data_IF_094416880647
#
_entry.id   IF_094416880647
#
_cell.length_a   1.000
_cell.length_b   1.000
_cell.length_c   1.000
_cell.angle_alpha   90.00
_cell.angle_beta   90.00
_cell.angle_gamma   90.00
#
_symmetry.space_group_name_H-M   'P 1'
#
loop_
_entity.id
_entity.type
_entity.pdbx_description
1 polymer ?
#
# COMPACT_ATOMS: atom_id res chain seq x y z
N UNK A 1 -2.68 -4.14 1.42
CA UNK A 1 -3.46 -4.17 0.53
C UNK A 1 -2.76 -4.20 -0.69
N UNK A 2 -1.56 -3.35 -0.39
CA UNK A 2 -0.70 -2.96 -1.60
C UNK A 2 -0.31 -4.43 -2.31
N UNK A 3 0.22 -5.26 -1.69
CA UNK A 3 1.47 -6.39 -2.08
C UNK A 3 -0.25 -7.56 -3.06
N UNK A 4 -1.13 -7.69 -2.12
CA UNK A 4 -2.25 -8.71 -2.43
C UNK A 4 -3.72 -8.38 -3.59
N UNK A 5 -3.79 -6.76 -3.23
CA UNK A 5 -4.57 -6.22 -4.32
C UNK A 5 -4.13 -5.37 -5.21
N UNK A 6 -2.95 -4.16 -5.04
CA UNK A 6 -2.52 -3.40 -6.03
C UNK A 6 -1.98 -3.89 -6.93
N UNK A 7 -0.73 -4.59 -6.16
CA UNK A 7 0.33 -5.46 -7.04
C UNK A 7 -0.42 -6.12 -8.44
N UNK A 8 -0.83 -7.20 -8.44
CA UNK A 8 -1.59 -8.06 -9.20
C UNK A 8 -1.88 -7.48 -10.46
N UNK A 9 -3.13 -5.83 -10.28
CA UNK A 9 -3.63 -5.39 -10.59
C UNK A 9 -2.46 -4.63 -11.71
N UNK A 10 -1.61 -3.55 -10.98
CA UNK A 10 -0.37 -2.88 -11.66
C UNK A 10 0.46 -4.23 -12.43
N UNK A 11 0.70 -5.79 -11.98
CA UNK A 11 1.12 -6.16 -13.04
C UNK A 11 0.78 -6.69 -14.33
N UNK A 12 -0.82 -6.66 -14.25
CA UNK A 12 -1.76 -7.29 -14.75
C UNK A 12 -1.62 -5.89 -16.41
N UNK A 13 -2.02 -4.54 -16.12
CA UNK A 13 -2.39 -3.63 -16.58
C UNK A 13 -0.51 -3.64 -17.48
N UNK A 14 0.51 -3.53 -16.59
CA UNK A 14 1.98 -3.83 -17.30
C UNK A 14 2.28 -4.90 -18.08
N UNK A 15 1.60 -6.08 -18.17
CA UNK A 15 2.38 -6.92 -19.51
C UNK A 15 2.76 -7.96 -18.80
N UNK A 16 2.17 -8.02 -17.42
CA UNK A 16 2.66 -9.45 -16.51
C UNK A 16 4.13 -9.47 -16.49
N UNK A 17 4.84 -10.01 -16.87
CA UNK A 17 6.61 -10.35 -16.30
C UNK A 17 7.38 -8.69 -16.70
N UNK A 18 7.16 -8.39 -17.80
CA UNK A 18 7.19 -7.26 -18.52
C UNK A 18 7.23 -5.91 -16.97
N UNK A 19 6.39 -5.98 -16.43
CA UNK A 19 6.05 -4.89 -15.28
C UNK A 19 7.18 -5.51 -14.09
N UNK A 20 6.33 -6.48 -13.83
CA UNK A 20 7.36 -7.49 -12.54
C UNK A 20 8.80 -7.48 -12.38
N UNK A 21 9.88 -7.92 -13.58
CA UNK A 21 11.43 -6.93 -13.86
C UNK A 21 11.77 -5.55 -13.46
N UNK A 22 10.85 -5.19 -13.88
CA UNK A 22 10.68 -3.60 -14.31
C UNK A 22 10.49 -2.77 -12.40
N UNK A 23 9.49 -3.31 -11.64
CA UNK A 23 9.40 -3.28 -10.47
C UNK A 23 10.17 -3.68 -9.27
N UNK A 24 11.03 -4.86 -9.40
CA UNK A 24 11.70 -5.37 -9.13
C UNK A 24 12.88 -4.57 -9.10
N UNK A 25 13.74 -4.08 -10.41
CA UNK A 25 14.61 -2.80 -9.92
C UNK A 25 14.48 -1.56 -10.00
N UNK A 26 13.00 -1.35 -9.66
CA UNK A 26 12.72 0.32 -8.71
C UNK A 26 12.79 -0.16 -7.67
N UNK A 27 12.47 -1.30 -6.99
CA UNK A 27 12.13 -1.47 -5.61
C UNK A 27 13.80 -1.22 -4.89
N UNK A 28 15.11 -2.39 -5.93
CA UNK A 28 16.00 -2.64 -5.59
C UNK A 28 17.07 -1.30 -5.77
N UNK A 29 17.02 -0.53 -6.92
CA UNK A 29 17.47 0.70 -7.00
C UNK A 29 17.19 2.08 -6.71
N UNK A 30 16.21 2.06 -6.14
CA UNK A 30 15.27 3.71 -5.62
C UNK A 30 15.00 2.90 -4.53
N UNK A 31 13.44 1.98 -4.14
CA UNK A 31 12.86 1.92 -2.92
C UNK A 31 14.02 1.56 -1.69
N UNK A 32 14.77 0.70 -1.89
CA UNK A 32 15.97 0.23 -0.89
C UNK A 32 16.91 2.04 -0.93
N UNK A 33 17.44 2.44 -1.36
CA UNK A 33 17.75 3.79 -1.11
C UNK A 33 17.29 4.54 -0.59
N UNK A 34 15.74 4.51 -0.53
CA UNK A 34 15.07 5.37 -0.10
C UNK A 34 14.38 5.60 1.17
N UNK A 35 13.75 4.15 1.56
CA UNK A 35 13.56 3.54 2.91
C UNK A 35 14.86 3.56 3.77
N UNK A 36 16.25 4.02 3.27
CA UNK A 36 17.60 4.39 4.00
C UNK A 36 16.99 5.62 4.97
N UNK A 37 16.40 6.72 3.74
CA UNK A 37 16.65 7.52 3.91
C UNK A 37 15.59 8.20 4.99
N UNK A 38 14.35 7.65 5.30
CA UNK A 38 13.36 7.70 6.58
C UNK A 38 13.56 7.12 7.32
N UNK A 39 14.07 5.96 7.36
CA UNK A 39 14.68 5.43 8.87
C UNK A 39 15.93 6.29 8.94
N UNK A 40 16.68 6.62 8.85
CA UNK A 40 18.34 7.66 9.14
C UNK A 40 17.50 8.84 9.54
N UNK A 41 16.24 9.66 9.33
CA UNK A 41 15.53 10.31 9.83
C UNK A 41 14.94 10.05 10.89
N UNK A 42 14.18 8.97 10.73
CA UNK A 42 13.34 8.06 12.37
C UNK A 42 14.18 8.21 13.06
N UNK A 43 15.40 7.20 13.18
CA UNK A 43 16.38 6.82 14.08
C UNK A 43 17.28 8.11 14.87
N UNK A 44 17.61 8.86 14.15
CA UNK A 44 18.45 9.69 14.37
C UNK A 44 17.51 11.02 15.26
N UNK A 45 16.05 10.60 15.25
CA UNK A 45 15.60 11.94 16.13
C UNK A 45 14.63 11.31 17.38
N UNK A 46 14.49 10.00 17.15
CA UNK A 46 13.33 9.25 18.21
C UNK A 46 11.83 9.88 17.95
N UNK A 47 11.72 10.70 17.03
CA UNK A 47 10.59 11.42 17.10
C UNK A 47 9.75 11.17 16.21
N UNK A 48 7.88 11.39 16.51
CA UNK A 48 6.94 11.21 15.07
C UNK A 48 7.46 12.23 14.61
N UNK A 49 7.03 11.79 12.52
CA UNK A 49 7.41 12.60 11.24
C UNK A 49 7.39 14.29 11.56
N UNK A 50 6.58 14.74 11.85
CA UNK A 50 6.35 16.07 12.43
C UNK A 50 7.80 16.69 12.91
N UNK A 51 8.19 16.55 14.05
CA UNK A 51 8.96 16.66 14.95
C UNK A 51 10.45 16.13 14.58
N UNK A 52 10.33 14.76 13.88
CA UNK A 52 11.89 14.30 13.08
C UNK A 52 12.46 15.39 11.98
N UNK A 53 11.21 15.68 10.79
CA UNK A 53 12.01 16.48 9.90
C UNK A 53 12.39 17.63 10.43
N UNK A 54 10.97 18.63 11.56
CA UNK A 54 11.97 19.59 12.00
C UNK A 54 13.25 19.72 12.80
N UNK A 55 13.60 18.81 13.57
CA UNK A 55 14.65 18.53 14.16
C UNK A 55 15.92 18.39 13.14
N UNK A 56 15.69 17.51 12.21
CA UNK A 56 16.38 17.26 11.08
C UNK A 56 17.01 18.19 9.54
N UNK A 57 16.13 18.89 9.59
CA UNK A 57 16.08 19.75 8.56
C UNK A 57 16.00 21.62 8.74
N UNK A 58 15.23 21.58 10.48
CA UNK A 58 15.37 23.23 10.57
C UNK A 58 13.47 23.27 10.95
N UNK A 59 13.25 24.44 11.29
CA UNK A 59 11.75 24.60 11.34
C UNK A 59 10.62 24.63 10.44
N UNK A 60 11.20 24.76 9.43
CA UNK A 60 10.12 25.03 8.57
C UNK A 60 10.12 23.33 7.73
N UNK A 61 10.54 22.54 8.07
CA UNK A 61 10.37 21.06 7.48
C UNK A 61 9.06 20.39 8.60
N UNK A 62 8.99 21.01 9.61
CA UNK A 62 7.62 20.59 10.39
C UNK A 62 6.53 20.72 9.32
N UNK A 63 6.31 21.77 8.81
CA UNK A 63 4.96 21.39 7.26
C UNK A 63 4.84 20.36 6.64
N UNK A 64 6.28 19.95 6.34
CA UNK A 64 6.74 19.02 5.74
C UNK A 64 5.93 17.03 6.47
N UNK A 65 6.08 17.62 7.42
CA UNK A 65 5.42 16.41 8.31
C UNK A 65 4.35 16.60 8.59
N UNK A 66 3.82 17.68 9.06
CA UNK A 66 2.37 18.13 8.28
C UNK A 66 1.45 17.61 7.29
N UNK A 67 2.33 17.63 6.14
CA UNK A 67 1.62 16.50 4.74
C UNK A 67 1.81 14.98 5.68
N UNK A 68 2.65 14.55 6.37
CA UNK A 68 2.13 13.45 6.48
C UNK A 68 1.46 13.10 7.13
N UNK A 69 1.33 13.84 8.24
CA UNK A 69 -0.28 13.85 9.11
C UNK A 69 -1.30 13.84 8.33
N UNK A 70 -1.77 14.42 7.40
CA UNK A 70 -2.61 14.63 6.60
C UNK A 70 -2.90 13.46 5.54
N UNK A 71 -1.62 13.19 5.02
CA UNK A 71 -1.65 11.90 3.95
C UNK A 71 -2.80 10.54 5.02
N UNK A 72 -1.52 10.71 5.98
CA UNK A 72 -2.15 8.93 6.73
C UNK A 72 -3.73 9.46 7.09
N UNK A 73 -3.83 10.64 7.34
CA UNK A 73 -5.28 10.94 7.95
C UNK A 73 -6.38 10.80 6.23
N UNK A 74 -6.29 10.88 5.66
CA UNK A 74 -7.03 10.61 4.31
C UNK A 74 -6.79 9.58 3.45
N UNK A 75 -5.91 8.86 3.45
CA UNK A 75 -5.29 7.71 3.19
C UNK A 75 -5.68 6.57 3.92
N UNK A 76 -6.19 6.59 5.36
CA UNK A 76 -6.53 5.57 5.82
C UNK A 76 -8.12 5.80 5.93
N UNK A 77 -8.85 6.97 5.77
CA UNK A 77 -10.05 7.38 5.54
C UNK A 77 -10.96 6.25 4.70
N UNK A 78 -10.23 6.04 3.33
CA UNK A 78 -10.71 5.52 2.30
C UNK A 78 -10.74 3.73 2.25
N UNK A 79 -9.25 3.58 2.88
CA UNK A 79 -8.32 2.53 3.05
C UNK A 79 -9.31 2.04 3.85
N UNK A 80 -10.05 2.02 5.10
CA UNK A 80 -10.43 1.45 5.47
C UNK A 80 -12.45 1.23 5.02
N UNK A 81 -12.84 1.68 3.95
CA UNK A 81 -14.06 1.53 3.37
C UNK A 81 -13.41 0.14 2.72
N UNK A 82 -12.72 0.40 1.64
CA UNK A 82 -12.01 -0.81 0.93
C UNK A 82 -11.70 -1.95 2.03
N UNK A 83 -11.26 -2.04 2.83
CA UNK A 83 -10.93 -3.09 3.64
C UNK A 83 -12.25 -3.68 4.22
N UNK A 84 -13.41 -2.75 4.32
CA UNK A 84 -14.81 -3.24 4.66
C UNK A 84 -15.23 -4.40 3.30
N UNK A 85 -14.71 -3.88 2.17
CA UNK A 85 -15.67 -4.45 0.75
C UNK A 85 -15.20 -5.95 0.82
N UNK A 86 -13.43 -5.77 1.49
CA UNK A 86 -12.54 -7.26 1.33
C UNK A 86 -13.66 -7.98 3.01
N UNK A 87 -14.01 -7.62 3.97
CA UNK A 87 -14.71 -8.00 4.66
C UNK A 87 -15.88 -8.76 3.97
N UNK A 88 -16.82 -7.68 3.47
CA UNK A 88 -18.16 -8.31 3.06
C UNK A 88 -18.05 -9.81 2.16
N UNK A 89 -16.51 -9.37 0.89
CA UNK A 89 -16.80 -10.57 0.04
C UNK A 89 -16.48 -11.74 0.79
N UNK A 90 -15.23 -11.85 1.98
CA UNK A 90 -14.90 -12.62 2.90
C UNK A 90 -16.24 -13.84 3.43
N UNK A 91 -17.14 -12.49 4.22
CA UNK A 91 -17.98 -13.32 4.65
C UNK A 91 -19.15 -14.06 3.47
N UNK A 92 -19.24 -13.59 2.50
CA UNK A 92 -19.71 -13.62 1.13
C UNK A 92 -19.61 -15.84 1.12
N UNK A 93 -17.94 -16.06 1.17
CA UNK A 93 -17.66 -17.33 1.06
C UNK A 93 -18.23 -18.37 2.11
N UNK A 94 -18.23 -17.47 3.46
CA UNK A 94 -19.32 -18.11 4.18
C UNK A 94 -20.93 -18.82 4.22
N UNK A 95 -21.10 -17.80 3.34
CA UNK A 95 -22.79 -17.84 2.78
C UNK A 95 -23.20 -18.59 1.79
N UNK A 96 -21.86 -19.07 1.25
CA UNK A 96 -22.35 -19.66 -0.25
C UNK A 96 -21.13 -19.99 -1.12
N UNK A 97 -21.43 -20.24 -2.68
CA UNK A 97 -20.44 -19.76 -3.55
C UNK A 97 -20.93 -18.65 -4.08
N UNK A 98 -19.24 -18.89 -4.86
CA UNK A 98 -19.18 -17.49 -5.33
C UNK A 98 -20.48 -17.39 -7.00
N UNK A 99 -20.37 -18.46 -7.14
CA UNK A 99 -21.19 -18.87 -8.19
C UNK A 99 -22.44 -18.52 -7.89
N UNK A 100 -23.31 -19.27 -6.82
CA UNK A 100 -24.61 -18.91 -6.51
C UNK A 100 -24.87 -17.27 -6.28
N UNK A 101 -23.86 -17.00 -5.57
CA UNK A 101 -24.03 -15.14 -5.28
C UNK A 101 -23.59 -14.28 -6.56
N UNK A 102 -23.13 -15.05 -7.80
CA UNK A 102 -23.05 -14.17 -9.20
C UNK A 102 -24.27 -14.81 -9.49
N UNK A 103 -24.87 -15.91 -9.85
CA UNK A 103 -26.68 -16.23 -10.57
C UNK A 103 -27.47 -15.61 -9.50
N UNK A 104 -27.39 -14.69 -8.27
CA UNK A 104 -28.20 -13.71 -7.87
C UNK A 104 -28.21 -12.59 -8.55
N UNK A 105 -27.52 -11.72 -9.40
CA UNK A 105 -27.14 -11.01 -9.85
C UNK A 105 -27.05 -11.48 -11.83
N UNK A 106 -27.38 -12.01 -12.32
CA UNK A 106 -28.15 -12.95 -13.62
C UNK A 106 -26.69 -13.72 -14.09
N UNK A 107 -25.58 -13.37 -13.01
CA UNK A 107 -24.01 -13.83 -13.95
C UNK A 107 -23.07 -12.34 -14.20
N UNK A 108 -23.70 -11.00 -13.95
CA UNK A 108 -22.93 -9.77 -13.53
C UNK A 108 -22.10 -9.49 -12.94
N UNK A 109 -20.99 -9.65 -12.88
CA UNK A 109 -19.80 -9.37 -11.51
C UNK A 109 -19.71 -8.21 -11.26
N UNK A 110 -20.23 -6.91 -12.22
CA UNK A 110 -20.32 -5.87 -11.66
C UNK A 110 -21.41 -5.25 -10.91
N UNK A 111 -22.37 -5.78 -11.55
CA UNK A 111 -23.47 -5.57 -10.67
C UNK A 111 -23.28 -5.78 -8.75
N UNK A 112 -23.19 -7.49 -9.06
CA UNK A 112 -22.89 -7.77 -7.82
C UNK A 112 -21.45 -6.73 -7.19
N UNK A 113 -20.79 -6.22 -7.68
CA UNK A 113 -19.48 -5.22 -7.09
C UNK A 113 -20.51 -3.77 -6.56
N UNK A 114 -20.95 -3.52 -7.23
CA UNK A 114 -21.93 -2.06 -7.26
C UNK A 114 -22.81 -2.44 -5.62
N UNK A 115 -23.53 -3.01 -5.83
CA UNK A 115 -24.55 -3.64 -4.73
C UNK A 115 -23.66 -4.40 -3.68
N UNK A 116 -22.60 -4.63 -3.52
CA UNK A 116 -21.90 -5.39 -2.49
C UNK A 116 -20.97 -4.52 -1.64
N UNK A 117 -20.49 -3.00 -2.48
CA UNK A 117 -19.54 -2.20 -2.34
C UNK A 117 -20.11 -0.74 -1.83
N UNK A 118 -21.50 -0.34 -1.94
CA UNK A 118 -21.80 0.66 -1.34
C UNK A 118 -23.30 0.75 -0.50
N UNK A 119 -23.49 1.90 -0.11
CA UNK A 119 -24.26 2.01 1.27
C UNK A 119 -24.78 1.61 2.66
N UNK A 120 -25.33 1.06 3.30
CA UNK A 120 -25.78 1.17 4.69
C UNK A 120 -24.61 -0.34 5.34
N UNK A 121 -24.33 -1.17 4.39
CA UNK A 121 -23.34 -2.46 4.79
C UNK A 121 -22.41 -2.29 4.64
N UNK A 122 -21.82 -0.89 3.61
CA UNK A 122 -20.53 -0.82 3.65
C UNK A 122 -19.83 0.32 4.66
N UNK A 123 -20.98 1.30 5.01
CA UNK A 123 -20.75 1.75 6.07
C UNK A 123 -20.37 0.91 7.73
N UNK A 124 -21.26 0.44 7.28
CA UNK A 124 -21.15 -0.81 9.11
C UNK A 124 -20.35 -1.76 8.75
N UNK A 125 -19.56 -2.20 8.04
CA UNK A 125 -18.16 -2.85 8.09
C UNK A 125 -16.87 -1.37 7.93
N UNK A 126 -17.09 -0.54 7.58
CA UNK A 126 -16.15 0.58 7.39
C UNK A 126 -15.73 0.71 9.06
N UNK A 127 -17.25 0.85 9.92
CA UNK A 127 -16.85 1.08 11.26
C UNK A 127 -16.67 -0.31 11.64
N UNK A 128 -16.98 -1.32 11.80
CA UNK A 128 -16.21 -2.12 12.32
C UNK A 128 -14.58 -2.55 12.04
N UNK A 129 -14.60 -2.22 10.81
CA UNK A 129 -12.69 -2.22 10.55
C UNK A 129 -12.21 -0.82 11.29
N UNK A 130 -12.58 0.30 11.63
CA UNK A 130 -12.14 1.02 12.19
C UNK A 130 -12.39 1.02 13.44
N UNK A 131 -13.05 0.48 14.04
CA UNK A 131 -12.96 0.41 15.50
C UNK A 131 -11.97 -0.94 16.01
N UNK A 132 -12.27 -1.89 15.33
CA UNK A 132 -11.15 -2.80 15.50
C UNK A 132 -9.59 -2.67 15.00
N UNK A 133 -9.12 -1.21 14.32
CA UNK A 133 -7.83 -0.64 14.10
C UNK A 133 -8.11 0.44 15.24
N UNK A 134 -8.50 1.39 15.61
CA UNK A 134 -8.90 2.02 16.65
C UNK A 134 -8.31 1.48 18.05
N UNK A 135 -9.26 0.23 18.21
CA UNK A 135 -8.81 -0.67 19.65
C UNK A 135 -7.54 -1.39 19.79
N UNK A 136 -6.41 -1.98 18.61
CA UNK A 136 -5.46 -2.11 18.24
C UNK A 136 -4.48 -1.19 18.69
N UNK A 137 -4.69 0.10 18.05
CA UNK A 137 -3.93 1.21 18.50
C UNK A 137 -3.71 1.67 19.96
N UNK A 138 -5.19 1.80 20.34
CA UNK A 138 -5.27 1.87 22.00
C UNK A 138 -4.32 1.50 22.72
N UNK A 139 -4.23 0.09 22.42
CA UNK A 139 -4.03 -1.07 23.09
C UNK A 139 -1.97 -0.72 23.56
N UNK A 140 -1.89 0.03 22.60
CA UNK A 140 -0.40 0.74 22.41
C UNK A 140 0.30 -0.48 21.80
N UNK A 141 1.80 0.02 21.62
CA UNK A 141 2.80 -0.48 20.83
C UNK A 141 3.13 -2.17 21.37
N UNK A 142 3.48 -2.64 22.76
CA UNK A 142 3.70 -3.87 22.94
C UNK A 142 2.27 -4.81 23.04
N UNK A 143 1.69 -4.26 23.34
CA UNK A 143 -0.37 -4.87 23.99
C UNK A 143 -0.96 -5.14 22.75
N UNK A 144 -1.15 -4.10 21.84
CA UNK A 144 -1.48 -4.30 20.89
C UNK A 144 -0.80 -4.36 19.37
N UNK A 145 -0.03 -3.21 18.90
CA UNK A 145 0.85 -3.42 17.29
C UNK A 145 1.14 -4.69 17.16
N UNK A 146 2.47 -4.56 18.05
CA UNK A 146 3.46 -6.09 18.12
C UNK A 146 2.47 -7.17 18.52
N UNK A 147 1.52 -7.46 19.10
CA UNK A 147 1.04 -9.22 19.42
C UNK A 147 0.09 -9.41 18.13
N UNK A 148 -0.29 -8.07 17.55
CA UNK A 148 -0.90 -8.05 16.25
C UNK A 148 -0.39 -8.88 15.22
N UNK A 149 0.53 -8.15 15.07
CA UNK A 149 1.47 -8.25 13.93
C UNK A 149 2.47 -9.33 13.83
N UNK A 150 2.85 -9.87 14.96
CA UNK A 150 3.24 -11.13 15.70
C UNK A 150 2.55 -12.42 14.68
N UNK A 151 1.07 -12.10 14.99
CA UNK A 151 0.18 -13.62 14.64
C UNK A 151 -0.08 -13.22 13.22
N UNK A 152 -0.54 -11.90 12.37
CA UNK A 152 -1.04 -11.38 11.44
C UNK A 152 0.29 -12.02 10.33
N UNK A 153 1.44 -11.77 10.30
CA UNK A 153 2.15 -11.61 8.84
C UNK A 153 2.74 -12.82 8.72
N UNK A 154 3.02 -14.10 9.89
CA UNK A 154 2.98 -15.41 9.69
C UNK A 154 2.16 -15.86 9.20
N UNK A 155 0.62 -15.95 9.34
CA UNK A 155 -0.61 -16.03 9.56
C UNK A 155 -0.54 -15.72 7.13
N UNK A 156 -0.76 -14.49 7.26
CA UNK A 156 -0.47 -14.14 5.97
C UNK A 156 0.68 -15.01 5.17
N UNK A 157 1.53 -15.46 5.98
CA UNK A 157 2.36 -16.32 4.56
C UNK A 157 1.90 -17.51 4.53
N UNK A 158 1.80 -17.97 5.71
CA UNK A 158 1.20 -19.35 5.31
C UNK A 158 -0.14 -19.43 4.55
N UNK A 159 -1.27 -18.83 4.62
CA UNK A 159 -1.97 -18.50 3.68
C UNK A 159 -2.25 -18.39 2.39
N UNK A 160 -1.09 -17.51 2.21
CA UNK A 160 -0.55 -16.83 0.24
C UNK A 160 0.57 -18.39 -0.14
N UNK A 161 0.96 -19.29 0.88
CA UNK A 161 1.97 -20.17 -0.01
C UNK A 161 0.83 -20.91 0.25
N UNK A 162 0.19 -21.14 1.34
CA UNK A 162 -1.24 -22.64 1.04
C UNK A 162 -2.16 -22.22 -0.35
N UNK A 163 -2.69 -20.97 -0.77
CA UNK A 163 -2.95 -20.20 -1.71
C UNK A 163 -2.57 -20.93 -3.08
N UNK A 164 -1.10 -20.43 -2.98
CA UNK A 164 -0.01 -20.68 -4.19
C UNK A 164 0.14 -21.86 -4.41
N UNK A 165 -0.03 -23.25 -3.11
CA UNK A 165 0.41 -24.51 -3.77
C UNK A 165 -0.99 -24.98 -4.14
N UNK A 166 -1.98 -24.11 -4.00
CA UNK A 166 -3.20 -24.85 -4.33
C UNK A 166 -3.51 -24.31 -5.86
N UNK A 167 -3.10 -23.28 -6.39
CA UNK A 167 -3.75 -22.33 -7.39
C UNK A 167 -2.76 -22.85 -8.57
N UNK A 168 -1.59 -23.42 -8.35
CA UNK A 168 -0.88 -24.53 -9.13
C UNK A 168 -1.28 -25.63 -9.56
N UNK A 169 -2.41 -26.57 -9.38
CA UNK A 169 -3.10 -27.41 -9.40
C UNK A 169 -4.25 -26.89 -9.96
N UNK A 170 -4.49 -26.03 -10.51
CA UNK A 170 -5.69 -25.48 -11.46
C UNK A 170 -5.39 -26.11 -12.71
N UNK A 171 -6.36 -26.65 -13.57
CA UNK A 171 -6.23 -26.32 -15.15
C UNK A 171 -6.03 -24.95 -15.45
N UNK A 172 -5.35 -24.56 -16.49
CA UNK A 172 -4.63 -23.67 -17.03
C UNK A 172 -3.92 -22.23 -16.35
N UNK A 173 -3.49 -22.98 -15.10
CA UNK A 173 -2.13 -22.50 -14.13
C UNK A 173 -1.40 -21.92 -14.90
N UNK A 174 -0.33 -23.15 -15.62
CA UNK A 174 0.79 -22.65 -16.67
C UNK A 174 0.84 -21.81 -17.85
N UNK A 175 -0.16 -21.69 -17.91
CA UNK A 175 -0.58 -20.12 -18.70
C UNK A 175 -0.63 -18.88 -17.90
N UNK A 176 -1.08 -18.35 -16.38
CA UNK A 176 -1.06 -17.95 -15.47
C UNK A 176 0.49 -17.61 -15.41
N UNK A 177 1.48 -18.85 -14.92
CA UNK A 177 2.44 -18.76 -14.67
C UNK A 177 3.43 -18.00 -15.81
N UNK A 178 3.34 -18.54 -17.08
CA UNK A 178 3.60 -18.55 -18.48
C UNK A 178 3.92 -16.35 -18.38
N UNK A 179 2.79 -16.17 -18.11
CA UNK A 179 2.30 -13.98 -17.93
C UNK A 179 2.63 -14.03 -17.42
N UNK A 180 3.09 -14.44 -15.88
CA UNK A 180 3.24 -13.88 -14.41
C UNK A 180 4.98 -13.91 -14.47
N UNK A 181 5.80 -14.88 -15.08
CA UNK A 181 7.07 -15.00 -14.92
C UNK A 181 7.94 -14.76 -16.31
N UNK A 182 7.01 -15.23 -17.24
CA UNK A 182 8.10 -15.00 -19.04
C UNK A 182 8.23 -13.87 -19.54
N UNK A 183 9.34 -12.75 -19.55
CA UNK A 183 9.29 -11.45 -19.64
C UNK A 183 9.59 -11.27 -20.76
N UNK A 184 9.29 -10.49 -21.35
CA UNK A 184 9.15 -9.92 -23.13
C UNK A 184 10.03 -8.71 -23.25
N UNK A 185 10.91 -8.76 -23.99
CA UNK A 185 11.57 -7.19 -24.02
C UNK A 185 11.14 -6.74 -24.95
N UNK A 186 10.39 -6.74 -25.56
CA UNK A 186 9.78 -6.23 -26.90
C UNK A 186 8.65 -5.06 -25.88
N UNK A 187 7.51 -5.76 -24.95
CA UNK A 187 6.59 -5.67 -24.21
C UNK A 187 7.37 -4.22 -23.76
N UNK A 188 8.08 -4.56 -23.06
CA UNK A 188 8.96 -3.28 -22.13
C UNK A 188 9.43 -2.09 -23.13
N UNK A 189 10.01 -2.94 -24.30
CA UNK A 189 10.63 -1.11 -25.06
C UNK A 189 9.11 -0.55 -26.13
N UNK A 190 7.97 -1.29 -25.87
CA UNK A 190 7.07 -0.31 -26.61
C UNK A 190 6.40 0.76 -25.48
N UNK A 191 6.36 -0.02 -24.49
CA UNK A 191 5.20 0.55 -23.24
C UNK A 191 6.08 1.26 -22.10
N UNK A 192 7.65 1.25 -22.17
CA UNK A 192 8.51 1.92 -21.40
C UNK A 192 7.88 3.48 -20.92
N UNK A 193 7.23 4.19 -21.11
CA UNK A 193 7.26 5.20 -20.90
C UNK A 193 5.82 5.68 -20.07
N UNK A 194 4.72 4.05 -19.71
CA UNK A 194 3.65 3.89 -18.62
C UNK A 194 4.11 3.48 -17.74
N UNK A 195 5.17 1.84 -18.58
CA UNK A 195 5.79 1.16 -17.45
C UNK A 195 6.93 1.55 -16.81
N UNK A 196 7.74 2.35 -16.90
CA UNK A 196 8.68 3.08 -15.68
C UNK A 196 7.94 3.56 -14.57
N UNK A 197 6.94 4.64 -14.92
CA UNK A 197 5.81 5.66 -14.07
C UNK A 197 5.26 4.84 -13.17
N UNK A 198 4.41 3.50 -13.77
CA UNK A 198 3.63 2.45 -13.02
C UNK A 198 4.68 2.11 -12.15
N UNK A 199 5.99 1.07 -12.05
CA UNK A 199 5.95 0.67 -11.45
C UNK A 199 7.42 1.17 -10.41
N UNK A 200 7.46 2.23 -10.53
CA UNK A 200 7.98 3.03 -9.87
C UNK A 200 6.73 4.04 -9.10
N UNK A 201 5.60 4.02 -8.85
CA UNK A 201 4.97 4.64 -7.91
C UNK A 201 4.16 2.81 -7.18
N UNK A 202 4.19 2.02 -7.99
CA UNK A 202 3.84 1.00 -6.98
C UNK A 202 4.95 0.72 -5.82
N UNK A 203 6.46 0.68 -6.43
CA UNK A 203 7.58 1.06 -5.64
C UNK A 203 7.22 1.87 -4.25
N UNK A 204 7.18 3.29 -4.69
CA UNK A 204 6.80 4.00 -2.98
C UNK A 204 5.13 3.44 -2.49
N UNK A 205 4.68 3.28 -3.07
CA UNK A 205 3.03 2.70 -2.53
C UNK A 205 3.38 1.70 -1.57
N UNK A 206 3.91 0.51 -1.91
CA UNK A 206 4.27 -0.91 -1.38
C UNK A 206 5.00 -0.37 0.22
N UNK A 207 6.12 0.10 -0.37
CA UNK A 207 7.22 0.42 0.57
C UNK A 207 6.85 1.84 1.56
N UNK A 208 5.29 2.02 1.52
CA UNK A 208 5.22 3.15 2.51
C UNK A 208 5.97 4.34 2.66
N UNK A 209 6.87 4.81 2.03
CA UNK A 209 7.43 5.86 1.45
C UNK A 209 6.57 7.48 1.25
N UNK A 210 7.25 8.07 1.97
CA UNK A 210 6.69 9.23 1.50
C UNK A 210 5.09 9.66 2.56
N UNK A 211 4.89 9.03 3.58
CA UNK A 211 3.63 9.14 4.57
C UNK A 211 4.26 9.15 6.01
N UNK A 212 5.82 8.90 5.92
CA UNK A 212 6.60 9.24 7.61
C UNK A 212 5.87 7.55 8.50
N UNK A 213 5.87 6.74 7.50
CA UNK A 213 5.74 5.42 8.72
C UNK A 213 6.53 4.51 8.95
N UNK A 214 7.24 4.91 7.70
CA UNK A 214 9.36 4.39 8.01
C UNK A 214 10.06 5.60 8.88
N UNK A 215 10.13 6.80 8.74
CA UNK A 215 10.57 7.50 9.93
C UNK A 215 9.96 7.11 11.45
N UNK A 216 8.51 6.97 11.67
CA UNK A 216 7.69 6.67 12.42
C UNK A 216 8.43 5.32 13.78
N UNK A 217 8.42 3.92 12.59
CA UNK A 217 8.96 2.64 13.10
C UNK A 217 10.57 2.91 13.47
N UNK A 218 10.92 3.56 12.19
CA UNK A 218 12.73 3.74 12.63
C UNK A 218 12.64 4.59 13.85
N UNK A 219 12.11 5.53 14.84
CA UNK A 219 12.41 6.47 15.88
C UNK A 219 12.58 5.32 17.07
N UNK A 220 11.59 3.95 16.77
CA UNK A 220 11.32 3.29 17.95
C UNK A 220 12.73 1.98 18.12
N UNK A 221 14.11 2.06 16.97
CA UNK A 221 15.27 1.63 16.71
C UNK A 221 16.31 1.97 17.98
N UNK A 222 16.98 0.96 17.79
CA UNK A 222 18.37 1.41 18.81
C UNK A 222 19.59 1.75 17.87
N UNK A 223 20.75 2.30 18.33
CA UNK A 223 22.17 3.10 17.63
C UNK A 223 22.50 1.85 17.16
N UNK A 224 22.28 0.82 18.00
CA UNK A 224 23.16 -0.60 17.56
C UNK A 224 22.48 -1.48 16.12
N UNK A 225 21.68 -1.56 15.87
CA UNK A 225 21.02 -1.75 14.43
C UNK A 225 21.54 -1.51 13.78
N UNK A 226 21.72 -2.68 12.30
CA UNK A 226 22.16 -2.21 11.17
C UNK A 226 20.74 -1.88 10.77
N UNK A 227 20.80 -0.41 10.14
CA UNK A 227 19.70 -0.44 8.83
C UNK A 227 19.57 -0.78 7.62
N UNK A 228 20.51 -0.62 7.27
CA UNK A 228 20.50 -1.93 5.73
C UNK A 228 20.33 -3.07 5.87
N UNK A 229 20.18 -3.64 7.13
CA UNK A 229 20.17 -5.31 6.93
C UNK A 229 18.51 -4.73 7.16
N UNK A 230 18.12 -4.25 7.98
CA UNK A 230 16.80 -4.25 8.66
C UNK A 230 15.99 -3.69 7.42
N UNK A 231 16.42 -3.07 6.39
CA UNK A 231 15.82 -2.32 5.25
C UNK A 231 15.44 -3.45 4.17
N UNK A 232 16.80 -4.24 4.00
CA UNK A 232 16.93 -5.28 2.91
C UNK A 232 15.96 -6.61 3.46
N UNK A 233 15.30 -6.88 4.91
CA UNK A 233 14.74 -7.63 5.44
C UNK A 233 13.28 -7.38 5.30
N UNK A 234 12.90 -5.90 5.43
CA UNK A 234 11.58 -5.65 5.29
C UNK A 234 10.85 -5.57 3.34
N UNK A 235 12.16 -4.85 2.98
CA UNK A 235 12.07 -5.38 1.48
C UNK A 235 11.88 -6.62 0.87
N UNK A 236 12.87 -7.60 1.36
CA UNK A 236 12.55 -8.89 0.70
C UNK A 236 11.31 -9.71 1.04
N UNK A 237 10.75 -8.98 2.78
CA UNK A 237 9.31 -9.61 3.23
C UNK A 237 8.34 -8.70 2.22
N UNK A 238 8.40 -8.13 1.78
CA UNK A 238 7.00 -7.06 1.46
C UNK A 238 7.21 -7.41 -0.59
N UNK A 239 8.53 -7.43 -1.03
CA UNK A 239 8.68 -8.26 -2.01
C UNK A 239 7.96 -9.49 -2.50
N UNK A 240 8.56 -10.36 -1.25
CA UNK A 240 7.72 -11.49 -1.61
C UNK A 240 6.72 -12.26 -1.16
N UNK A 241 6.03 -11.32 -0.49
CA UNK A 241 4.36 -11.24 -0.48
C UNK A 241 3.58 -10.88 -1.12
N UNK A 242 4.29 -9.69 -2.63
CA UNK A 242 3.80 -9.26 -3.40
C UNK A 242 4.00 -10.22 -4.55
N UNK A 243 5.24 -11.03 -4.60
CA UNK A 243 5.46 -11.91 -5.87
C UNK A 243 4.46 -13.25 -5.32
N UNK A 244 4.63 -13.55 -3.72
CA UNK A 244 3.11 -14.84 -3.87
C UNK A 244 2.33 -14.49 -4.28
N UNK A 245 1.38 -13.08 -3.96
CA UNK A 245 0.43 -12.71 -4.41
C UNK A 245 -0.01 -12.64 -6.26
N UNK A 246 1.31 -12.59 -7.02
CA UNK A 246 0.86 -12.73 -8.06
C UNK A 246 1.08 -14.35 -8.35
N UNK A 247 1.72 -15.11 -7.81
CA UNK A 247 1.87 -16.39 -7.65
C UNK A 247 0.17 -17.29 -7.61
N UNK A 248 -0.53 -16.23 -6.73
CA UNK A 248 -2.18 -17.10 -6.78
C UNK A 248 -3.01 -16.21 -7.81
N UNK A 249 -2.66 -14.95 -8.11
CA UNK A 249 -4.16 -14.50 -8.73
C UNK A 249 -3.80 -14.67 -10.17
N UNK A 250 -2.76 -15.03 -11.04
CA UNK A 250 -2.94 -14.97 -12.46
C UNK A 250 -2.61 -16.36 -12.40
N UNK A 251 -2.33 -17.67 -11.73
CA UNK A 251 -3.30 -18.50 -12.41
C UNK A 251 -4.80 -18.81 -11.48
N UNK A 252 -5.19 -18.44 -10.88
CA UNK A 252 -6.82 -17.99 -10.74
C UNK A 252 -7.44 -17.53 -11.99
N UNK A 253 -7.12 -16.11 -12.37
CA UNK A 253 -7.48 -15.57 -13.68
C UNK A 253 -7.62 -16.66 -14.26
N UNK A 254 -6.73 -17.23 -15.63
CA UNK A 254 -6.54 -18.12 -16.42
C UNK A 254 -7.29 -19.23 -16.12
N UNK A 255 -7.07 -19.90 -15.12
CA UNK A 255 -8.21 -20.84 -14.84
C UNK A 255 -10.03 -20.58 -15.03
N UNK A 256 -9.55 -19.68 -14.35
CA UNK A 256 -10.85 -19.10 -14.54
C UNK A 256 -11.58 -17.90 -15.79
N UNK A 257 -11.01 -18.17 -16.55
CA UNK A 257 -10.90 -17.69 -18.08
C UNK A 257 -11.10 -15.92 -17.92
N UNK A 258 -10.52 -15.62 -17.36
CA UNK A 258 -10.33 -13.94 -16.91
C UNK A 258 -8.86 -13.20 -17.47
N UNK A 259 -9.00 -12.55 -18.49
CA UNK A 259 -8.24 -11.61 -19.12
C UNK A 259 -7.35 -10.95 -17.88
N UNK A 260 -6.19 -11.11 -18.05
CA UNK A 260 -5.48 -9.87 -17.12
C UNK A 260 -5.17 -8.31 -17.54
N UNK A 261 -5.63 -7.18 -16.85
CA UNK A 261 -5.35 -5.91 -17.35
C UNK A 261 -6.03 -5.34 -18.08
N UNK A 262 -7.65 -5.99 -17.80
CA UNK A 262 -8.79 -4.88 -18.39
C UNK A 262 -9.17 -4.48 -17.07
N UNK A 263 -9.28 -3.40 -17.06
CA UNK A 263 -9.88 -2.68 -15.90
C UNK A 263 -9.17 -1.79 -15.24
N UNK A 264 -9.79 -1.00 -13.90
CA UNK A 264 -9.26 -0.01 -13.27
C UNK A 264 -9.45 -1.11 -11.39
N UNK A 265 -9.12 -0.59 -10.09
CA UNK A 265 -8.93 -0.79 -8.88
C UNK A 265 -9.56 -1.80 -8.32
N UNK A 266 -11.01 -1.23 -8.96
CA UNK A 266 -12.14 -2.41 -8.23
C UNK A 266 -11.98 -3.82 -9.01
N UNK A 267 -11.39 -3.72 -10.27
CA UNK A 267 -11.76 -4.92 -11.03
C UNK A 267 -10.86 -6.41 -10.59
N UNK A 268 -9.93 -6.28 -9.32
CA UNK A 268 -9.79 -7.17 -8.50
C UNK A 268 -11.27 -7.84 -7.75
N UNK A 269 -12.21 -7.43 -7.16
CA UNK A 269 -13.69 -7.55 -7.17
C UNK A 269 -14.46 -8.16 -7.85
N UNK A 270 -14.06 -8.08 -8.69
CA UNK A 270 -15.12 -8.15 -10.11
C UNK A 270 -14.16 -9.52 -10.85
N UNK A 271 -13.02 -9.61 -11.54
CA UNK A 271 -12.08 -10.90 -11.63
C UNK A 271 -12.22 -11.89 -10.79
N UNK A 272 -11.55 -11.47 -9.70
CA UNK A 272 -11.76 -12.51 -8.72
C UNK A 272 -12.77 -13.20 -8.22
N UNK A 273 -14.00 -12.35 -8.34
CA UNK A 273 -15.19 -12.85 -7.73
C UNK A 273 -15.94 -13.85 -9.30
N UNK A 274 -15.14 -13.65 -10.51
CA UNK A 274 -15.61 -14.47 -11.81
C UNK A 274 -15.02 -15.82 -11.56
N UNK A 275 -13.66 -15.42 -11.69
CA UNK A 275 -12.48 -16.38 -11.28
C UNK A 275 -12.78 -17.46 -10.52
N UNK A 276 -13.03 -17.54 -9.20
CA UNK A 276 -13.71 -18.16 -8.14
C UNK A 276 -15.09 -19.09 -8.59
N UNK A 277 -16.16 -18.14 -9.73
CA UNK A 277 -17.41 -18.97 -10.01
C UNK A 277 -17.14 -19.79 -10.83
N UNK A 278 -15.82 -19.78 -11.66
CA UNK A 278 -15.43 -20.70 -12.75
C UNK A 278 -14.86 -21.88 -12.45
N UNK A 279 -13.67 -22.47 -11.16
CA UNK A 279 -13.14 -23.00 -10.76
C UNK A 279 -13.43 -24.09 -9.69
N UNK A 280 -12.96 -24.71 -9.87
CA UNK A 280 -12.99 -26.25 -8.37
C UNK A 280 -12.79 -25.41 -7.33
N UNK A 281 -13.71 -25.52 -6.26
CA UNK A 281 -12.97 -25.30 -5.16
C UNK A 281 -13.01 -23.60 -4.92
N UNK A 282 -13.21 -23.30 -5.93
CA UNK A 282 -13.51 -21.57 -5.66
C UNK A 282 -14.07 -20.91 -4.35
N UNK A 283 -15.19 -21.31 -4.21
CA UNK A 283 -15.54 -20.87 -2.72
C UNK A 283 -14.42 -21.15 -1.40
N UNK A 284 -13.99 -21.95 -1.32
CA UNK A 284 -12.71 -22.33 -0.33
C UNK A 284 -11.76 -20.84 -0.66
N UNK A 285 -11.00 -21.20 -2.39
CA UNK A 285 -10.30 -19.99 -2.63
C UNK A 285 -10.22 -18.80 -2.17
N UNK A 286 -12.03 -18.49 -2.60
CA UNK A 286 -12.20 -16.60 -2.71
C UNK A 286 -12.39 -16.57 -0.91
N UNK A 287 -12.50 -17.64 -0.14
CA UNK A 287 -12.96 -17.45 1.17
C UNK A 287 -11.74 -17.24 1.88
N UNK A 288 -10.74 -17.70 1.44
CA UNK A 288 -9.05 -17.91 2.36
C UNK A 288 -8.38 -16.69 1.58
N UNK A 289 -8.80 -16.52 0.27
CA UNK A 289 -8.03 -14.87 -0.65
C UNK A 289 -8.64 -14.06 0.40
N UNK A 290 -9.72 -13.47 0.27
CA UNK A 290 -10.43 -12.21 0.77
C UNK A 290 -10.14 -12.23 2.32
N UNK A 291 -10.11 -13.42 2.98
CA UNK A 291 -9.76 -13.37 4.25
C UNK A 291 -8.44 -13.22 4.62
N UNK A 292 -7.20 -13.24 3.75
CA UNK A 292 -5.63 -13.32 3.38
C UNK A 292 -6.02 -11.41 3.62
N UNK A 293 -6.69 -10.83 2.17
CA UNK A 293 -6.53 -9.49 2.25
C UNK A 293 -7.04 -8.67 3.54
N UNK A 294 -8.07 -9.54 4.22
CA UNK A 294 -8.59 -8.84 5.30
C UNK A 294 -7.19 -8.21 6.71
N UNK A 295 -7.31 -9.66 6.96
CA UNK A 295 -5.64 -9.67 7.62
C UNK A 295 -4.34 -8.53 7.41
N UNK A 296 -3.98 -8.71 5.84
CA UNK A 296 -2.88 -7.74 5.80
C UNK A 296 -3.47 -6.27 5.53
N UNK A 297 -4.60 -6.25 5.36
CA UNK A 297 -5.32 -4.77 5.29
C UNK A 297 -5.54 -4.39 6.59
N UNK A 298 -5.90 -4.75 7.68
CA UNK A 298 -6.03 -4.49 9.25
C UNK A 298 -4.34 -4.26 9.92
N UNK A 299 -3.24 -5.04 8.95
CA UNK A 299 -1.94 -4.36 9.82
C UNK A 299 -1.27 -3.74 9.18
N UNK A 300 -1.49 -2.93 7.83
CA UNK A 300 -1.11 -1.84 7.51
C UNK A 300 -2.39 -0.72 8.00
N UNK A 301 -3.39 -0.74 7.90
CA UNK A 301 -3.92 0.12 8.51
C UNK A 301 -3.75 0.32 10.15
N UNK A 302 -3.28 -0.47 11.00
CA UNK A 302 -2.80 0.20 12.39
C UNK A 302 -1.40 1.01 11.96
N UNK A 303 -0.40 0.93 10.99
CA UNK A 303 0.24 1.14 11.09
C UNK A 303 0.52 3.19 10.58
N UNK A 304 -0.48 2.89 9.51
CA UNK A 304 -1.50 4.58 9.26
C UNK A 304 -1.76 4.94 10.90
N UNK A 305 -2.91 4.46 11.31
CA UNK A 305 -3.07 5.18 12.29
C UNK A 305 -2.04 5.61 13.34
N UNK A 306 -1.29 4.51 13.52
CA UNK A 306 -0.45 4.68 14.48
C UNK A 306 0.37 6.27 14.28
N UNK A 307 1.08 6.35 13.06
CA UNK A 307 2.04 7.35 12.30
C UNK A 307 0.86 8.34 13.11
N UNK A 308 -0.45 9.19 12.55
CA UNK A 308 -1.45 10.41 13.38
C UNK A 308 -1.49 10.50 14.43
N UNK A 309 -1.54 9.03 15.30
CA UNK A 309 -1.50 8.98 16.99
C UNK A 309 -0.61 9.25 17.37
N UNK A 310 1.14 8.89 17.36
CA UNK A 310 2.21 9.69 17.01
C UNK A 310 2.54 11.09 17.76
N UNK A 311 1.73 11.73 16.13
CA UNK A 311 2.16 12.86 16.27
C UNK A 311 0.70 13.40 17.69
N UNK A 312 0.26 13.09 17.96
CA UNK A 312 -0.64 13.72 19.15
C UNK A 312 -0.47 13.85 20.12
N UNK A 313 0.40 12.53 19.97
CA UNK A 313 1.02 11.99 21.40
C UNK A 313 2.77 13.16 22.19
N UNK A 314 3.12 13.22 21.06
CA UNK A 314 4.46 13.38 20.84
C UNK A 314 4.50 15.08 20.99
N UNK A 315 3.52 15.88 20.18
CA UNK A 315 3.94 17.21 19.92
C UNK A 315 2.21 17.73 20.57
N UNK A 316 1.33 17.34 20.58
CA UNK A 316 0.28 17.60 21.67
C UNK A 316 0.23 17.30 22.87
N UNK A 317 0.78 16.28 23.42
CA UNK A 317 0.76 15.75 24.44
C UNK A 317 -0.49 14.68 24.96
N UNK A 318 -1.28 14.34 23.89
CA UNK A 318 -2.43 13.87 24.00
C UNK A 318 -2.51 12.40 24.50
N UNK A 319 -2.98 12.01 25.11
CA UNK A 319 -3.31 10.36 26.05
C UNK A 319 -3.81 10.04 25.14
N UNK A 320 -2.39 8.35 24.72
CA UNK A 320 -2.35 7.54 23.48
C UNK A 320 -4.13 6.91 23.56
N UNK A 321 -5.19 6.42 24.53
CA UNK A 321 -6.40 6.17 23.91
C UNK A 321 -7.09 7.37 23.29
N UNK A 322 -6.96 8.39 23.96
CA UNK A 322 -7.74 9.82 23.17
C UNK A 322 -7.30 10.03 22.19
N UNK A 323 -5.77 10.00 22.04
CA UNK A 323 -5.15 10.82 20.74
C UNK A 323 -5.92 9.01 19.51
N UNK A 324 -6.02 8.32 19.59
CA UNK A 324 -6.45 6.99 18.54
C UNK A 324 -7.71 7.14 18.40
N UNK A 325 -8.63 7.22 19.39
CA UNK A 325 -10.02 7.09 19.36
C UNK A 325 -10.33 8.68 18.85
N UNK A 326 -9.98 9.59 18.75
CA UNK A 326 -10.41 11.24 18.67
C UNK A 326 -9.73 11.07 16.88
N UNK A 327 -8.34 10.89 16.68
CA UNK A 327 -8.05 11.22 15.50
C UNK A 327 -8.83 9.62 14.44
N UNK A 328 -9.00 8.84 14.95
CA UNK A 328 -9.77 7.61 14.08
C UNK A 328 -11.06 7.81 13.72
N UNK A 329 -11.43 8.20 14.78
CA UNK A 329 -13.22 9.16 14.85
C UNK A 329 -13.02 10.00 13.38
N UNK A 330 -12.03 10.76 13.48
CA UNK A 330 -12.15 12.31 12.65
C UNK A 330 -12.05 11.37 11.14
N UNK A 331 -11.07 10.21 11.04
CA UNK A 331 -10.51 9.63 9.98
C UNK A 331 -11.80 8.64 9.56
N UNK A 332 -12.97 8.36 10.36
CA UNK A 332 -13.72 7.92 10.20
C UNK A 332 -14.84 8.21 9.44
N UNK A 333 -15.21 9.85 9.79
CA UNK A 333 -16.02 10.69 9.13
C UNK A 333 -15.74 10.91 7.43
N UNK A 334 -14.23 11.22 7.36
CA UNK A 334 -13.84 11.25 6.16
C UNK A 334 -13.82 10.79 5.39
N UNK A 335 -14.17 9.20 5.47
CA UNK A 335 -14.18 8.20 5.11
C UNK A 335 -15.77 7.93 4.26
N UNK A 336 -16.57 8.34 5.39
CA UNK A 336 -17.82 8.07 5.01
C UNK A 336 -18.68 8.94 3.69
N UNK A 337 -18.55 9.46 2.97
CA UNK A 337 -18.38 9.58 1.07
C UNK A 337 -18.14 8.80 0.56
N UNK A 338 -16.68 7.90 1.20
CA UNK A 338 -16.31 6.71 0.08
C UNK A 338 -17.38 5.91 0.41
N UNK A 339 -18.24 5.66 1.06
CA UNK A 339 -19.46 4.17 1.34
C UNK A 339 -20.71 4.63 0.33
N UNK A 340 -20.65 5.49 -0.53
CA UNK A 340 -21.65 5.98 -1.28
C UNK A 340 -21.35 6.19 -2.56
N UNK A 341 -20.26 6.78 -2.88
CA UNK A 341 -19.82 6.40 -4.18
C UNK A 341 -18.37 6.87 -4.74
N UNK A 342 -17.76 6.10 -5.69
CA UNK A 342 -16.51 5.56 -6.24
C UNK A 342 -15.75 6.83 -6.03
N UNK A 343 -16.50 7.75 -6.85
CA UNK A 343 -16.06 8.73 -7.15
C UNK A 343 -14.96 9.82 -5.91
N UNK A 344 -15.62 9.54 -4.94
CA UNK A 344 -14.29 9.56 -3.73
C UNK A 344 -13.68 9.23 -2.97
N UNK A 345 -13.81 7.45 -3.79
CA UNK A 345 -11.93 7.33 -3.68
C UNK A 345 -11.38 7.66 -4.72
N UNK A 346 -11.83 7.69 -5.84
CA UNK A 346 -10.91 8.10 -6.85
C UNK A 346 -9.84 9.57 -6.25
N UNK A 347 -10.99 10.24 -5.52
CA UNK A 347 -10.58 11.91 -5.41
C UNK A 347 -9.63 11.77 -4.65
N UNK A 348 -9.91 11.46 -3.95
CA UNK A 348 -8.99 11.01 -2.15
C UNK A 348 -7.35 10.26 -2.65
N UNK A 349 -7.63 9.01 -3.30
CA UNK A 349 -6.78 8.38 -3.72
C UNK A 349 -5.54 8.77 -4.15
N UNK A 350 -6.26 9.53 -5.55
CA UNK A 350 -5.68 10.15 -6.66
C UNK A 350 -4.82 11.12 -6.27
N UNK A 351 -5.02 12.23 -4.94
CA UNK A 351 -4.84 13.57 -4.30
C UNK A 351 -3.29 12.82 -3.47
N UNK A 352 -3.90 11.42 -2.57
CA UNK A 352 -2.64 11.36 -2.32
C UNK A 352 -1.64 10.60 -2.56
N UNK A 353 -2.15 9.46 -3.16
CA UNK A 353 -1.52 8.44 -3.78
C UNK A 353 -0.31 9.06 -4.90
N UNK A 354 -1.27 9.70 -6.06
CA UNK A 354 -0.08 10.22 -7.47
C UNK A 354 0.76 11.51 -6.58
N UNK A 355 -0.02 12.25 -5.93
CA UNK A 355 0.57 13.69 -5.50
C UNK A 355 1.53 13.51 -4.49
N UNK A 356 0.42 13.74 -2.85
CA UNK A 356 1.14 14.20 -2.22
C UNK A 356 2.28 12.71 -1.32
N UNK A 357 2.04 11.46 -1.55
CA UNK A 357 2.85 10.29 -0.92
C UNK A 357 4.18 10.62 -2.09
N UNK A 358 4.13 10.68 -3.39
CA UNK A 358 5.04 11.49 -4.03
C UNK A 358 6.19 12.50 -4.01
N UNK A 359 5.26 13.59 -3.40
CA UNK A 359 5.54 15.11 -2.93
C UNK A 359 6.29 14.59 -1.79
N UNK A 360 5.84 14.06 -0.81
CA UNK A 360 6.70 13.50 0.57
C UNK A 360 8.03 12.69 0.53
N UNK A 361 8.06 11.89 -0.13
CA UNK A 361 9.13 11.20 -0.65
C UNK A 361 10.39 11.98 -1.19
N UNK A 362 9.73 12.88 -2.50
CA UNK A 362 10.73 13.56 -2.62
C UNK A 362 11.09 14.97 -1.61
N UNK A 363 10.60 15.38 -0.59
CA UNK A 363 10.91 16.13 0.17
C UNK A 363 11.81 15.67 1.03
N UNK A 364 11.51 14.72 1.76
CA UNK A 364 12.57 13.44 1.93
C UNK A 364 13.41 13.12 1.37
N UNK A 365 13.92 13.16 -0.14
CA UNK A 365 14.97 12.57 -0.53
C UNK A 365 15.96 14.11 -0.66
N UNK A 366 15.16 15.10 -0.52
CA UNK A 366 16.00 15.90 -0.60
C UNK A 366 16.93 16.89 0.81
N UNK A 367 16.04 16.74 1.59
CA UNK A 367 16.62 16.80 3.07
C UNK A 367 17.64 16.12 3.24
N UNK A 368 17.63 14.39 3.39
CA UNK A 368 18.33 13.53 2.87
C UNK A 368 19.77 13.72 2.45
N UNK A 369 19.29 13.37 0.71
CA UNK A 369 20.77 14.02 -0.27
C UNK A 369 21.28 15.28 0.03
N UNK A 370 20.44 16.09 0.33
CA UNK A 370 20.85 17.77 -0.30
C UNK A 370 21.16 18.60 1.12
N UNK A 371 20.14 18.46 1.92
CA UNK A 371 20.55 19.55 3.44
C UNK A 371 21.08 18.98 4.44
N UNK A 372 20.99 17.45 4.85
CA UNK A 372 22.04 17.05 5.88
C UNK A 372 22.38 15.61 5.54
N UNK A 373 23.22 15.47 4.14
CA UNK A 373 23.78 14.42 3.64
C UNK A 373 24.66 13.84 4.44
N UNK A 374 25.57 14.96 5.34
CA UNK A 374 26.80 14.15 6.39
C UNK A 374 26.10 13.47 7.51
N UNK A 375 25.13 13.84 8.06
CA UNK A 375 24.30 13.66 9.29
C UNK A 375 23.82 12.41 9.07
N UNK A 376 23.31 11.94 7.39
CA UNK A 376 22.87 10.98 7.26
C UNK A 376 24.03 9.94 6.75
N UNK A 377 24.71 10.33 6.34
CA UNK A 377 25.81 9.01 6.37
C UNK A 377 26.32 8.36 7.73
N UNK A 378 26.46 9.31 8.77
CA UNK A 378 27.07 9.05 10.10
C UNK A 378 26.12 8.40 10.70
N UNK A 379 24.56 8.79 10.88
CA UNK A 379 23.82 8.02 11.30
C UNK A 379 23.46 5.98 10.49
N UNK A 380 23.54 6.45 9.08
CA UNK A 380 23.42 4.84 8.58
C UNK A 380 24.90 4.10 8.62
N UNK A 381 25.92 4.25 9.29
CA UNK A 381 27.31 3.79 9.73
C UNK A 381 27.16 3.47 10.68
N UNK A 382 26.07 3.82 11.89
CA UNK A 382 25.99 2.82 13.35
C UNK A 382 25.26 1.82 13.21
N UNK A 383 25.69 0.60 13.28
CA UNK A 383 25.45 -0.58 13.48
C UNK A 383 26.00 -1.07 12.37
N UNK A 384 26.78 -0.59 11.61
CA UNK A 384 27.54 -0.92 10.12
C UNK A 384 29.11 -0.58 10.38
N UNK A 385 29.51 0.47 10.71
CA UNK A 385 30.91 0.59 10.39
C UNK A 385 31.08 1.48 9.15
N UNK A 386 32.25 1.98 8.96
CA UNK A 386 32.19 3.15 7.90
C UNK A 386 32.01 2.16 6.44
N UNK A 387 31.68 2.91 5.34
CA UNK A 387 30.81 2.43 4.60
C UNK A 387 31.92 3.17 3.06
N UNK A 388 32.63 3.58 3.48
CA UNK A 388 33.07 4.17 2.54
C UNK A 388 32.52 4.86 1.41
N UNK A 389 33.02 4.36 0.02
CA UNK A 389 32.24 4.84 -1.20
C UNK A 389 30.96 4.27 -0.82
N UNK A 390 30.53 3.32 -0.39
CA UNK A 390 28.94 2.78 -0.43
C UNK A 390 28.42 4.04 -0.17
N UNK A 391 28.43 4.42 1.12
CA UNK A 391 27.60 5.85 1.77
C UNK A 391 27.59 6.84 0.88
N UNK A 392 29.04 7.20 -0.16
CA UNK A 392 28.79 8.44 -0.94
C UNK A 392 27.65 7.32 -2.31
N UNK A 393 27.81 6.09 -2.67
CA UNK A 393 27.09 5.51 -3.69
C UNK A 393 25.75 5.95 -3.58
N UNK A 394 25.78 5.28 -2.10
CA UNK A 394 23.86 5.71 -2.11
C UNK A 394 23.59 7.11 -1.48
N UNK A 395 23.93 8.45 -1.18
CA UNK A 395 23.87 9.78 -1.16
C UNK A 395 23.82 10.03 -2.89
N UNK A 396 24.22 9.39 -3.26
CA UNK A 396 24.35 10.12 -4.95
C UNK A 396 23.41 9.65 -5.90
N UNK A 397 22.73 8.16 -5.20
CA UNK A 397 21.90 7.48 -5.64
C UNK A 397 20.66 8.50 -5.32
N UNK A 398 20.79 9.01 -4.22
CA UNK A 398 19.52 9.94 -3.63
C UNK A 398 19.19 10.75 -4.50
N UNK A 399 20.27 11.97 -4.92
CA UNK A 399 20.71 13.01 -5.46
C UNK A 399 20.08 13.24 -6.42
N UNK A 400 20.64 12.11 -7.48
CA UNK A 400 20.05 11.91 -8.83
C UNK A 400 19.11 10.98 -9.63
N UNK A 401 19.31 9.85 -9.53
CA UNK A 401 17.96 8.90 -10.07
C UNK A 401 16.93 9.30 -9.38
N UNK A 402 16.99 8.77 -8.24
CA UNK A 402 15.56 8.78 -7.04
C UNK A 402 15.00 10.04 -7.45
N UNK A 403 15.45 11.15 -6.97
CA UNK A 403 14.83 12.79 -7.34
C UNK A 403 14.23 12.91 -8.38
N UNK A 404 14.86 12.27 -9.65
CA UNK A 404 14.11 12.85 -11.47
C UNK A 404 13.30 11.73 -11.53
N UNK A 405 13.17 10.29 -10.71
CA UNK A 405 11.68 9.74 -10.88
C UNK A 405 10.86 10.21 -10.14
N UNK A 406 11.03 10.67 -8.96
CA UNK A 406 10.11 11.46 -8.29
C UNK A 406 9.50 12.64 -8.64
N UNK A 407 10.21 13.65 -9.34
CA UNK A 407 10.16 14.93 -9.93
C UNK A 407 9.10 14.33 -10.72
N UNK A 408 9.72 13.40 -12.17
CA UNK A 408 8.65 12.76 -13.13
C UNK A 408 7.34 12.15 -12.57
N UNK A 409 7.45 11.68 -11.65
CA UNK A 409 6.31 10.80 -10.82
C UNK A 409 5.41 11.78 -10.21
N UNK A 410 5.48 12.71 -10.14
CA UNK A 410 4.99 13.51 -9.08
C UNK A 410 4.29 14.71 -10.41
N UNK A 411 4.85 14.89 -11.19
CA UNK A 411 4.51 15.41 -12.71
C UNK A 411 3.29 15.22 -13.44
N UNK A 412 3.39 13.67 -13.61
CA UNK A 412 2.50 12.90 -13.99
C UNK A 412 1.40 12.99 -13.15
N UNK A 413 1.53 12.30 -12.06
CA UNK A 413 0.46 12.15 -10.87
C UNK A 413 -0.41 13.22 -10.72
N UNK A 414 0.59 14.84 -11.09
CA UNK A 414 -0.50 16.24 -10.95
C UNK A 414 -1.59 16.08 -12.11
N UNK A 415 -0.85 15.90 -13.73
CA UNK A 415 -1.63 15.60 -14.51
C UNK A 415 -2.98 14.49 -14.44
N UNK A 416 -2.60 13.43 -13.78
CA UNK A 416 -3.70 12.55 -13.72
C UNK A 416 -4.60 13.16 -12.86
N UNK A 417 -4.20 13.22 -11.57
CA UNK A 417 -5.40 14.05 -10.70
C UNK A 417 -5.98 15.40 -11.37
N UNK A 418 -5.40 15.84 -12.36
CA UNK A 418 -6.48 17.27 -12.67
C UNK A 418 -7.57 16.68 -13.86
N UNK A 419 -7.22 15.00 -14.50
CA UNK A 419 -8.51 14.57 -14.88
C UNK A 419 -9.70 14.00 -14.12
N UNK A 420 -8.90 13.23 -13.22
CA UNK A 420 -9.82 13.27 -12.17
C UNK A 420 -10.88 14.72 -11.12
N UNK A 421 -10.28 15.30 -11.57
CA UNK A 421 -10.62 17.13 -10.81
C UNK A 421 -12.25 17.18 -12.07
N UNK A 422 -11.80 17.29 -13.35
CA UNK A 422 -12.77 17.19 -13.88
C UNK A 422 -13.91 16.32 -13.90
N UNK A 423 -13.38 14.81 -14.08
CA UNK A 423 -15.02 14.10 -13.80
C UNK A 423 -15.31 14.12 -12.57
N UNK A 424 -14.94 14.30 -11.00
CA UNK A 424 -15.63 14.82 -10.20
C UNK A 424 -16.53 16.25 -10.33
N UNK A 425 -16.00 17.20 -11.15
CA UNK A 425 -16.70 18.21 -11.27
C UNK A 425 -18.06 18.52 -12.27
N UNK A 426 -17.87 16.89 -13.17
CA UNK A 426 -19.05 16.97 -13.53
C UNK A 426 -19.86 15.63 -12.93
N UNK A 427 -19.62 15.17 -11.97
CA UNK A 427 -20.12 14.16 -11.25
C UNK A 427 -21.24 15.33 -10.30
N UNK A 428 -20.47 15.74 -9.35
CA UNK A 428 -20.86 17.84 -8.77
C UNK A 428 -22.38 18.03 -9.48
N UNK A 429 -21.76 18.58 -11.14
CA UNK A 429 -23.00 18.92 -11.49
C UNK A 429 -24.05 18.04 -11.89
N UNK A 430 -23.96 16.83 -11.61
CA UNK A 430 -24.91 15.65 -12.11
C UNK A 430 -25.77 15.43 -11.17
N UNK A 431 -25.32 15.76 -9.91
CA UNK A 431 -26.02 14.85 -8.25
C UNK A 431 -26.09 16.27 -6.92
N UNK A 432 -25.74 17.47 -7.69
CA UNK A 432 -25.71 18.67 -6.49
C UNK A 432 -26.64 20.10 -7.51
#
# INVERSE_FOLDING_TARGET
MGNIWRFPFAVGDGGGAAFLIVYLAFIALIGFPAILAEFVVGRKTGRNPVGALMEYGGEAWKYVGGVFVFIGIVLLSYYSVIAGWFIRYFLAGFRGSYADHLASYNGEAIEMFFDMTFGMSSVVLHTVFMAATIGIVALGIRQGIELAVKLMVPALIVLLVGLAVWAFTLDGAGAGYAYYLSPDAGTIAENWATLLPAAAGQAFFTLSLGMGVMITYASYLGEDRNLTKDAATIIGFDTGIAFLAGLVVFPVFFSGGIEPGEGGPITIFVSMTEAFANIPGGRVLGLVFFGTVVIGALSSAISLLEVVTAYLIDEKGVERWKAAGGIGLLIYVIGLPTTYDIIFIELYDGFIDAVLLVFGALMVMILVGWVAPKVAVTELEKGIGDLNGLAQAWIWAIRVPIIIVLVISLYLGIVDYMDILASFSEWMNANL
#
